data_IF_470524863441
#
_entry.id   IF_470524863441
#
_cell.length_a   1.000
_cell.length_b   1.000
_cell.length_c   1.000
_cell.angle_alpha   90.00
_cell.angle_beta   90.00
_cell.angle_gamma   90.00
#
_symmetry.space_group_name_H-M   'P 1'
#
loop_
_entity.id
_entity.type
_entity.pdbx_description
1 polymer ?
#
# COMPACT_ATOMS: atom_id res chain seq x y z
N UNK A 1 5.89 -4.76 18.41
CA UNK A 1 4.30 -4.58 19.31
C UNK A 1 3.72 -4.25 17.72
N UNK A 2 2.54 -5.24 17.63
CA UNK A 2 1.97 -5.16 16.48
C UNK A 2 1.00 -3.48 16.39
N UNK A 3 1.30 -2.79 15.12
CA UNK A 3 0.15 -1.67 15.40
C UNK A 3 -0.91 -2.12 14.11
N UNK A 4 -1.49 -1.39 14.63
CA UNK A 4 -2.89 -1.75 13.48
C UNK A 4 -4.03 -3.26 13.40
N UNK A 5 -3.81 -3.59 14.88
CA UNK A 5 -4.68 -4.80 15.20
C UNK A 5 -6.33 -4.40 15.37
N UNK A 6 -6.81 -4.24 16.41
CA UNK A 6 -8.68 -3.94 16.98
C UNK A 6 -8.43 -2.48 16.27
N UNK A 7 -7.70 -1.49 16.04
CA UNK A 7 -8.10 -0.43 15.85
C UNK A 7 -8.18 -0.34 14.05
N UNK A 8 -7.78 -1.15 13.27
CA UNK A 8 -8.33 -1.82 12.34
C UNK A 8 -9.97 -1.49 11.66
N UNK A 9 -10.63 -1.87 12.37
CA UNK A 9 -11.96 -1.90 12.21
C UNK A 9 -12.81 -0.74 12.30
N UNK A 10 -11.88 0.42 13.51
CA UNK A 10 -12.73 1.81 13.31
C UNK A 10 -11.63 2.93 12.09
N UNK A 11 -10.58 2.21 11.54
CA UNK A 11 -9.65 3.03 10.51
C UNK A 11 -10.09 4.17 9.80
N UNK A 12 -10.96 2.79 8.76
CA UNK A 12 -11.75 3.61 7.62
C UNK A 12 -12.93 4.71 8.04
N UNK A 13 -13.19 4.46 9.02
CA UNK A 13 -14.21 5.47 9.78
C UNK A 13 -13.36 6.46 10.00
N UNK A 14 -12.59 6.96 10.89
CA UNK A 14 -11.51 7.90 11.00
C UNK A 14 -11.18 8.57 10.50
N UNK A 15 -10.70 7.79 9.45
CA UNK A 15 -9.93 8.30 7.75
C UNK A 15 -10.97 9.22 6.86
N UNK A 16 -12.01 8.73 7.18
CA UNK A 16 -13.55 9.21 6.26
C UNK A 16 -13.12 10.92 5.73
N UNK A 17 -12.71 11.52 6.54
CA UNK A 17 -12.24 12.92 6.10
C UNK A 17 -11.30 13.05 5.24
N UNK A 18 -10.46 12.41 4.70
CA UNK A 18 -9.35 12.51 4.31
C UNK A 18 -9.77 12.50 2.90
N UNK A 19 -8.88 13.47 2.16
CA UNK A 19 -8.87 13.40 0.55
C UNK A 19 -8.63 12.31 -0.16
N UNK A 20 -8.51 11.08 -0.22
CA UNK A 20 -8.06 9.84 -0.37
C UNK A 20 -8.38 10.22 -2.20
N UNK A 21 -9.35 10.37 -2.71
CA UNK A 21 -9.18 10.68 -4.19
C UNK A 21 -8.54 11.92 -5.10
N UNK A 22 -8.18 12.90 -4.37
CA UNK A 22 -7.36 13.92 -4.02
C UNK A 22 -6.31 13.69 -4.34
N UNK A 23 -5.59 12.61 -3.47
CA UNK A 23 -4.09 12.06 -3.57
C UNK A 23 -4.22 11.12 -4.24
N UNK A 24 -5.09 9.56 -4.46
CA UNK A 24 -5.08 9.04 -5.80
C UNK A 24 -4.40 9.80 -7.18
N UNK A 25 -5.55 10.94 -7.49
CA UNK A 25 -5.14 11.36 -8.62
C UNK A 25 -4.30 12.27 -8.82
N UNK A 26 -3.86 13.24 -7.72
CA UNK A 26 -2.13 13.01 -7.70
C UNK A 26 -0.90 12.05 -7.57
N UNK A 27 -1.13 10.88 -7.43
CA UNK A 27 -0.36 9.74 -7.36
C UNK A 27 -0.41 9.23 -9.14
N UNK A 28 -1.30 9.05 -9.11
CA UNK A 28 -1.43 8.97 -10.53
C UNK A 28 -1.07 10.20 -12.09
N UNK A 29 -0.71 11.02 -11.28
CA UNK A 29 -0.29 12.55 -12.24
C UNK A 29 1.10 12.25 -12.19
N UNK A 30 1.93 11.86 -11.25
CA UNK A 30 3.30 12.00 -10.59
C UNK A 30 3.64 10.41 -11.83
N UNK A 31 2.16 9.07 -11.36
CA UNK A 31 2.83 7.76 -12.06
C UNK A 31 3.03 8.16 -13.75
N UNK A 32 2.09 8.91 -14.30
CA UNK A 32 2.04 9.43 -15.63
C UNK A 32 2.85 10.31 -16.19
N UNK A 33 3.43 11.31 -14.94
CA UNK A 33 4.44 12.47 -15.69
C UNK A 33 6.16 11.85 -15.67
N UNK A 34 6.16 11.27 -14.55
CA UNK A 34 7.48 10.88 -13.89
C UNK A 34 7.92 9.03 -13.93
N UNK A 35 6.73 8.03 -13.98
CA UNK A 35 7.41 6.66 -14.33
C UNK A 35 6.96 6.12 -15.98
N UNK A 36 7.21 4.72 -15.60
CA UNK A 36 7.63 4.45 -16.88
C UNK A 36 6.47 3.64 -17.33
N UNK A 37 5.53 2.75 -16.52
CA UNK A 37 4.27 2.17 -16.17
C UNK A 37 2.70 3.37 -17.28
N UNK A 38 1.82 2.74 -17.47
CA UNK A 38 0.83 3.40 -18.42
C UNK A 38 -0.57 2.65 -17.37
N UNK A 39 -1.83 3.35 -17.39
CA UNK A 39 -3.20 2.69 -17.58
C UNK A 39 -3.31 0.95 -18.23
N UNK A 40 -3.67 0.00 -17.47
CA UNK A 40 -3.70 -1.10 -18.59
C UNK A 40 -5.21 -1.59 -18.73
N UNK A 41 -6.11 -0.26 -18.13
CA UNK A 41 -7.31 -0.36 -18.42
C UNK A 41 -8.01 0.61 -18.53
N UNK A 42 -8.73 0.92 -19.17
CA UNK A 42 -9.95 2.41 -19.29
C UNK A 42 -10.58 2.70 -17.81
N UNK A 43 -10.69 3.90 -17.36
CA UNK A 43 -10.77 4.06 -15.88
C UNK A 43 -12.54 3.73 -15.64
N UNK A 44 -13.06 2.62 -14.29
CA UNK A 44 -14.07 2.16 -14.01
C UNK A 44 -14.27 1.29 -14.67
N UNK A 45 -13.08 0.22 -15.47
CA UNK A 45 -13.64 -1.35 -15.98
C UNK A 45 -13.22 -2.01 -15.23
N UNK A 46 -14.42 -2.96 -14.81
CA UNK A 46 -13.93 -3.80 -14.11
C UNK A 46 -13.98 -5.11 -14.66
N UNK A 47 -12.77 -5.98 -15.02
CA UNK A 47 -13.05 -7.53 -15.23
C UNK A 47 -14.26 -7.67 -14.86
N UNK A 48 -14.81 -7.96 -16.22
CA UNK A 48 -16.14 -9.00 -15.53
C UNK A 48 -15.16 -10.32 -15.69
N UNK A 49 -15.48 -11.47 -14.29
CA UNK A 49 -15.17 -12.45 -14.07
C UNK A 49 -15.60 -13.19 -14.70
N UNK A 50 -15.19 -13.85 -15.21
CA UNK A 50 -15.79 -15.05 -15.83
C UNK A 50 -16.34 -16.24 -14.92
N UNK A 51 -17.54 -16.46 -15.06
CA UNK A 51 -18.71 -17.53 -14.27
C UNK A 51 -17.28 -18.71 -13.90
N UNK A 52 -17.06 -19.19 -12.97
CA UNK A 52 -16.44 -20.29 -12.40
C UNK A 52 -16.93 -21.35 -12.99
N UNK A 53 -16.93 -22.45 -14.10
CA UNK A 53 -17.98 -23.05 -14.13
C UNK A 53 -18.16 -24.15 -12.97
N UNK A 54 -19.75 -23.87 -12.61
CA UNK A 54 -20.58 -24.73 -11.79
C UNK A 54 -19.54 -25.67 -11.58
N UNK A 55 -18.71 -25.63 -10.35
CA UNK A 55 -18.28 -27.32 -9.82
C UNK A 55 -19.62 -28.22 -9.79
N UNK A 56 -19.44 -29.14 -10.69
CA UNK A 56 -20.33 -30.57 -10.53
C UNK A 56 -20.20 -30.99 -9.46
N UNK A 57 -21.25 -31.00 -8.66
CA UNK A 57 -21.02 -32.18 -7.49
C UNK A 57 -20.50 -33.72 -7.69
N UNK A 58 -19.51 -33.79 -7.36
CA UNK A 58 -19.02 -35.25 -7.24
C UNK A 58 -20.57 -36.27 -6.22
N UNK A 59 -21.22 -36.75 -6.87
CA UNK A 59 -21.90 -37.52 -6.73
C UNK A 59 -21.18 -39.14 -6.34
N UNK A 60 -21.12 -39.51 -5.34
CA UNK A 60 -21.13 -41.09 -5.48
C UNK A 60 -19.96 -41.74 -5.93
N UNK A 61 -18.47 -42.31 -5.32
CA UNK A 61 -17.91 -43.60 -5.60
C UNK A 61 -19.20 -44.83 -6.08
N UNK A 62 -19.55 -45.04 -6.95
CA UNK A 62 -20.22 -46.46 -7.62
C UNK A 62 -18.96 -46.88 -8.73
N UNK A 63 -18.41 -48.30 -8.03
CA UNK A 63 -17.45 -49.05 -9.11
C UNK A 63 -16.86 -49.33 -10.61
N UNK A 64 -16.15 -49.35 -10.47
CA UNK A 64 -15.64 -49.37 -12.20
C UNK A 64 -16.09 -50.20 -12.97
N UNK A 65 -16.28 -50.19 -14.36
CA UNK A 65 -16.79 -50.86 -15.25
C UNK A 65 -15.42 -51.35 -15.92
N UNK A 66 -14.88 -52.53 -15.88
CA UNK A 66 -14.15 -52.98 -17.20
C UNK A 66 -14.62 -52.91 -18.36
N UNK A 67 -13.75 -52.66 -19.12
CA UNK A 67 -13.76 -52.49 -20.67
C UNK A 67 -13.82 -51.45 -21.61
N UNK A 68 -12.60 -51.52 -22.55
CA UNK A 68 -12.19 -50.80 -23.15
C UNK A 68 -13.20 -49.44 -24.20
N UNK A 69 -12.85 -48.14 -24.16
CA UNK A 69 -13.12 -47.38 -25.32
C UNK A 69 -12.21 -46.10 -25.14
N UNK A 70 -10.67 -45.98 -25.72
CA UNK A 70 -10.31 -44.61 -25.61
C UNK A 70 -11.09 -43.88 -26.21
N UNK A 71 -11.69 -43.03 -25.65
CA UNK A 71 -12.33 -41.91 -26.31
C UNK A 71 -10.87 -40.82 -26.41
N UNK A 72 -10.92 -40.02 -27.74
CA UNK A 72 -9.40 -39.68 -28.24
C UNK A 72 -10.34 -37.95 -27.60
N UNK A 73 -9.16 -37.65 -26.36
CA UNK A 73 -9.15 -36.30 -25.82
C UNK A 73 -9.00 -35.52 -26.99
N UNK A 74 -10.08 -34.80 -27.17
CA UNK A 74 -10.32 -32.97 -27.77
C UNK A 74 -8.94 -32.71 -27.68
N UNK A 75 -8.20 -32.24 -28.30
CA UNK A 75 -7.01 -31.39 -28.21
C UNK A 75 -7.67 -30.37 -27.71
N UNK A 76 -7.22 -30.00 -25.94
CA UNK A 76 -7.39 -28.73 -25.80
C UNK A 76 -6.35 -27.80 -26.53
N UNK A 77 -6.93 -26.16 -27.03
CA UNK A 77 -6.23 -25.56 -27.50
C UNK A 77 -5.10 -25.28 -26.22
N UNK A 78 -4.09 -25.25 -26.80
CA UNK A 78 -3.18 -24.59 -25.97
C UNK A 78 -3.84 -22.65 -26.13
N UNK A 79 -3.91 -21.91 -25.00
CA UNK A 79 -3.81 -20.48 -25.08
C UNK A 79 -2.83 -19.90 -25.44
N UNK A 80 -2.37 -18.96 -26.59
CA UNK A 80 -1.40 -18.28 -26.78
C UNK A 80 -0.21 -17.97 -25.65
N UNK A 81 0.66 -19.31 -25.72
CA UNK A 81 1.22 -18.18 -24.14
C UNK A 81 1.82 -16.56 -23.93
N UNK A 82 1.86 -16.56 -23.34
CA UNK A 82 2.29 -14.57 -22.70
C UNK A 82 3.67 -14.86 -23.04
N UNK A 83 4.16 -13.78 -24.16
CA UNK A 83 5.20 -13.75 -24.88
C UNK A 83 5.97 -13.04 -23.55
N UNK A 84 7.71 -13.44 -24.01
CA UNK A 84 8.55 -12.29 -23.02
C UNK A 84 8.57 -10.97 -23.19
N UNK A 85 7.33 -10.23 -24.23
CA UNK A 85 7.67 -9.23 -24.28
C UNK A 85 6.41 -8.92 -23.60
N UNK A 86 5.23 -9.44 -23.78
CA UNK A 86 4.14 -9.26 -22.88
C UNK A 86 4.64 -9.62 -21.39
N UNK A 87 4.87 -10.33 -20.58
CA UNK A 87 5.82 -10.44 -19.28
C UNK A 87 6.30 -8.83 -18.84
N UNK A 88 7.20 -8.37 -19.53
CA UNK A 88 8.06 -7.15 -20.04
C UNK A 88 6.87 -6.16 -19.45
N UNK A 89 6.10 -6.11 -20.66
CA UNK A 89 4.76 -5.15 -20.58
C UNK A 89 4.31 -4.92 -19.18
N UNK A 90 4.35 -5.91 -19.11
CA UNK A 90 3.12 -6.07 -17.76
C UNK A 90 3.65 -5.83 -16.04
N UNK A 91 4.94 -6.33 -15.88
CA UNK A 91 5.95 -5.54 -14.97
C UNK A 91 6.49 -3.81 -15.47
N UNK A 92 6.07 -3.67 -16.40
CA UNK A 92 6.34 -1.98 -16.61
C UNK A 92 5.65 -1.35 -16.13
N UNK A 93 4.06 -2.13 -15.93
CA UNK A 93 2.89 -1.26 -15.34
C UNK A 93 2.29 -1.56 -14.20
N UNK A 94 3.09 -2.72 -13.46
CA UNK A 94 2.19 -2.87 -12.74
C UNK A 94 3.10 -1.93 -11.56
N UNK A 95 2.06 -1.60 -10.56
CA UNK A 95 2.12 -0.66 -9.53
C UNK A 95 1.97 -1.47 -7.93
N UNK A 96 3.06 -1.17 -7.15
CA UNK A 96 2.95 -2.05 -5.90
C UNK A 96 2.76 -0.62 -5.16
N UNK A 97 2.00 -0.90 -3.90
CA UNK A 97 1.15 -0.04 -2.59
C UNK A 97 1.99 -0.53 -1.59
N UNK A 98 3.44 -0.41 -0.70
CA UNK A 98 3.99 -0.52 -0.14
C UNK A 98 3.22 0.15 1.33
N UNK A 99 2.72 -0.67 2.08
CA UNK A 99 2.11 -0.22 3.59
C UNK A 99 0.78 0.27 3.28
N UNK A 100 -0.37 -0.68 1.75
CA UNK A 100 -1.35 -0.35 1.62
C UNK A 100 -2.73 0.05 2.79
N UNK A 101 -2.06 -0.57 4.32
CA UNK A 101 -3.34 -0.63 5.12
C UNK A 101 -4.62 -1.23 4.73
N UNK A 102 -5.49 -0.59 4.46
CA UNK A 102 -7.24 -1.21 4.35
C UNK A 102 -7.15 -1.04 2.72
N UNK A 103 -6.18 -0.73 1.76
CA UNK A 103 -6.45 -0.87 0.67
C UNK A 103 -6.74 0.03 -0.18
N UNK A 104 -7.18 1.36 0.30
CA UNK A 104 -8.27 2.46 -0.02
C UNK A 104 -7.83 2.90 -1.37
N UNK A 105 -6.11 3.38 -1.34
CA UNK A 105 -5.30 4.24 -2.13
C UNK A 105 -5.33 3.28 -3.43
N UNK A 106 -4.63 1.89 -3.03
CA UNK A 106 -4.99 0.30 -4.35
C UNK A 106 -5.78 0.58 -4.86
N UNK A 107 -7.52 0.24 -4.24
CA UNK A 107 -8.56 0.56 -4.90
C UNK A 107 -8.76 1.54 -6.01
N UNK A 108 -8.51 2.66 -5.24
CA UNK A 108 -8.29 3.64 -5.88
C UNK A 108 -7.49 3.91 -7.13
N UNK A 109 -6.24 3.42 -7.24
CA UNK A 109 -5.45 3.47 -8.11
C UNK A 109 -5.83 2.43 -9.34
N UNK A 110 -6.26 1.23 -8.35
CA UNK A 110 -6.78 0.30 -9.69
C UNK A 110 -8.41 0.89 -10.49
N UNK A 111 -8.93 1.39 -9.90
CA UNK A 111 -10.17 2.31 -10.54
C UNK A 111 -10.13 3.69 -11.72
N UNK A 112 -8.28 4.04 -11.42
CA UNK A 112 -8.02 4.57 -12.70
C UNK A 112 -7.08 3.66 -13.94
N UNK A 113 -7.56 2.31 -13.46
CA UNK A 113 -7.03 1.62 -14.54
C UNK A 113 -5.54 0.70 -14.72
N UNK A 114 -4.71 1.30 -13.05
CA UNK A 114 -3.52 0.36 -13.06
C UNK A 114 -3.58 -1.03 -12.44
N UNK A 115 -2.74 -1.38 -12.62
CA UNK A 115 -2.59 -3.15 -12.44
C UNK A 115 -2.03 -3.26 -11.11
N UNK A 116 -2.56 -3.50 -9.75
CA UNK A 116 -1.94 -2.79 -8.51
C UNK A 116 -1.30 -4.94 -7.77
N UNK A 117 -0.69 -4.36 -6.90
CA UNK A 117 -0.44 -4.95 -5.83
C UNK A 117 -0.24 -4.09 -4.58
N UNK A 118 -0.69 -4.86 -3.45
CA UNK A 118 -1.08 -4.25 -2.16
C UNK A 118 0.06 -4.95 -1.13
N UNK A 119 1.00 -4.47 -0.26
CA UNK A 119 1.37 -5.05 0.37
C UNK A 119 1.53 -4.04 1.69
N UNK A 120 1.34 -5.18 2.88
CA UNK A 120 1.01 -4.59 4.76
C UNK A 120 1.68 -5.41 5.22
N UNK A 121 1.84 -5.05 6.03
CA UNK A 121 2.64 -6.34 7.24
C UNK A 121 1.33 -6.95 8.31
N UNK A 122 -0.19 -6.28 8.64
CA UNK A 122 -0.99 -6.26 9.45
C UNK A 122 -2.04 -7.26 8.82
N UNK A 123 -2.50 -8.04 9.34
CA UNK A 123 -3.76 -9.19 8.80
C UNK A 123 -4.64 -8.23 8.73
N UNK A 124 -4.85 -7.87 9.98
CA UNK A 124 -6.35 -7.12 10.20
C UNK A 124 -6.69 -6.17 8.85
N UNK A 125 -5.66 -5.09 8.76
CA UNK A 125 -5.46 -4.21 7.58
C UNK A 125 -5.86 -4.71 6.46
N UNK A 126 -5.04 -5.77 5.83
CA UNK A 126 -5.42 -6.52 4.75
C UNK A 126 -6.99 -7.41 4.22
N UNK A 127 -7.26 -8.25 5.74
CA UNK A 127 -8.52 -8.14 5.61
C UNK A 127 -9.75 -7.46 5.26
N UNK A 128 -9.97 -5.94 5.42
CA UNK A 128 -10.35 -4.93 5.35
C UNK A 128 -10.19 -4.46 3.90
N UNK A 129 -8.90 -4.83 3.32
CA UNK A 129 -8.77 -4.38 1.69
C UNK A 129 -9.44 -5.72 1.17
N UNK A 130 -9.08 -6.98 1.44
CA UNK A 130 -9.54 -8.17 1.26
C UNK A 130 -11.41 -8.03 0.47
N UNK A 131 -11.92 -7.75 1.44
CA UNK A 131 -13.08 -7.19 1.98
C UNK A 131 -13.93 -6.08 0.42
N UNK A 132 -12.65 -5.23 0.88
CA UNK A 132 -12.91 -4.13 -0.53
C UNK A 132 -12.91 -4.43 -1.58
N UNK A 133 -12.05 -5.35 -1.74
CA UNK A 133 -11.59 -6.13 -3.45
C UNK A 133 -12.76 -7.43 -3.95
N UNK A 134 -13.30 -7.82 -2.61
CA UNK A 134 -14.57 -9.13 -2.86
C UNK A 134 -15.91 -7.80 -3.26
N UNK A 135 -15.87 -6.94 -2.98
CA UNK A 135 -17.17 -5.44 -3.29
C UNK A 135 -16.71 -5.02 -4.25
N UNK A 136 -16.00 -4.95 -4.53
CA UNK A 136 -15.30 -4.18 -6.15
C UNK A 136 -15.16 -5.54 -7.02
N UNK A 137 -14.82 -6.54 -6.66
CA UNK A 137 -14.41 -7.99 -7.90
C UNK A 137 -13.32 -6.92 -8.51
N UNK A 138 -12.68 -6.04 -7.54
CA UNK A 138 -10.61 -6.11 -8.20
C UNK A 138 -10.02 -7.15 -7.95
N UNK A 139 -8.88 -6.75 -9.16
CA UNK A 139 -7.85 -8.48 -9.32
C UNK A 139 -7.09 -8.11 -8.49
N UNK A 140 -6.85 -7.44 -7.72
CA UNK A 140 -5.58 -6.55 -6.29
C UNK A 140 -5.00 -8.23 -5.86
N UNK A 141 -3.63 -7.69 -6.17
CA UNK A 141 -3.20 -8.85 -5.25
C UNK A 141 -2.74 -8.42 -3.99
N UNK A 142 -3.09 -8.34 -3.28
CA UNK A 142 -2.74 -8.32 -1.49
C UNK A 142 -1.81 -9.40 -1.12
N UNK A 143 -1.02 -9.06 -0.61
CA UNK A 143 0.01 -9.82 0.58
C UNK A 143 0.42 -9.19 1.24
N UNK A 144 0.60 -10.03 2.93
CA UNK A 144 0.66 -9.74 4.19
C UNK A 144 2.08 -10.17 4.08
N UNK A 145 3.17 -8.84 3.90
CA UNK A 145 4.40 -9.13 4.24
C UNK A 145 5.20 -7.52 4.95
N UNK A 146 6.28 -7.43 5.99
CA UNK A 146 7.06 -6.72 5.96
C UNK A 146 7.90 -6.17 5.18
N UNK A 147 7.77 -4.89 4.76
CA UNK A 147 8.42 -3.72 3.57
C UNK A 147 9.72 -3.91 3.94
N UNK A 148 10.58 -4.66 5.31
CA UNK A 148 12.07 -4.91 5.37
C UNK A 148 12.46 -5.97 4.95
N UNK A 149 11.09 -7.00 4.55
CA UNK A 149 11.30 -8.49 4.02
C UNK A 149 10.91 -8.52 2.98
N UNK A 150 10.55 -7.56 1.85
CA UNK A 150 9.34 -7.46 0.84
C UNK A 150 10.18 -8.78 -0.54
N UNK A 151 9.37 -9.42 -0.98
CA UNK A 151 9.89 -10.07 -1.88
C UNK A 151 8.77 -10.78 -3.02
N UNK A 152 9.31 -10.16 -3.78
CA UNK A 152 7.90 -10.42 -5.17
C UNK A 152 8.66 -11.20 -6.22
N UNK A 153 7.30 -11.58 -7.06
CA UNK A 153 8.26 -12.71 -7.75
C UNK A 153 8.60 -11.96 -9.35
N UNK A 154 8.23 -10.49 -9.58
CA UNK A 154 8.29 -10.01 -10.95
C UNK A 154 9.24 -8.34 -10.11
N UNK A 155 9.64 -7.82 -10.96
CA UNK A 155 9.98 -5.97 -10.77
C UNK A 155 8.36 -5.50 -11.21
N UNK A 156 7.92 -4.09 -10.65
CA UNK A 156 7.66 -3.65 -10.89
C UNK A 156 7.92 -2.37 -11.41
N UNK A 157 7.15 -1.37 -11.97
CA UNK A 157 7.29 -0.41 -12.75
C UNK A 157 7.30 1.20 -11.93
N UNK A 158 6.42 0.84 -10.93
CA UNK A 158 6.13 1.97 -9.68
C UNK A 158 5.96 1.34 -8.70
N UNK A 159 6.60 2.04 -7.38
CA UNK A 159 6.57 1.55 -6.00
C UNK A 159 5.86 2.56 -5.71
N UNK A 160 4.62 3.20 -4.70
CA UNK A 160 4.02 4.00 -4.44
C UNK A 160 3.97 3.40 -2.54
N UNK A 161 4.60 4.49 -1.70
CA UNK A 161 4.31 4.26 -0.58
C UNK A 161 3.91 5.44 0.79
N UNK A 162 2.91 5.72 0.93
CA UNK A 162 1.54 6.74 1.43
C UNK A 162 1.21 6.85 2.82
N UNK A 163 1.02 7.66 2.90
CA UNK A 163 0.18 7.88 4.40
C UNK A 163 0.80 7.38 5.73
N UNK A 164 2.44 8.29 5.60
CA UNK A 164 3.49 7.88 6.74
C UNK A 164 4.02 6.60 6.95
N UNK A 165 3.38 5.44 6.09
CA UNK A 165 3.76 3.99 6.51
C UNK A 165 5.57 4.58 6.92
N UNK A 166 6.09 4.84 6.09
CA UNK A 166 7.83 5.14 6.25
C UNK A 166 8.10 5.58 7.38
N UNK A 167 7.36 6.25 8.30
CA UNK A 167 7.46 6.42 9.92
C UNK A 167 7.65 5.79 10.47
N UNK A 168 7.06 4.47 9.96
CA UNK A 168 7.45 3.07 11.14
C UNK A 168 8.44 2.16 11.29
N UNK A 169 9.15 3.10 10.46
CA UNK A 169 10.66 2.34 10.36
C UNK A 169 11.57 3.23 10.92
N UNK A 170 12.41 2.82 11.93
CA UNK A 170 12.65 3.93 13.19
C UNK A 170 14.04 3.93 13.56
N UNK A 171 14.47 3.29 12.64
CA UNK A 171 16.03 2.92 12.64
C UNK A 171 17.06 3.14 10.93
N UNK A 172 17.80 3.71 11.17
CA UNK A 172 18.26 3.59 9.70
C UNK A 172 18.57 2.92 9.06
N UNK A 173 18.87 1.30 9.52
CA UNK A 173 18.65 0.37 8.58
C UNK A 173 17.98 -0.47 7.90
N UNK A 174 16.78 0.09 8.98
CA UNK A 174 15.50 -0.69 8.32
C UNK A 174 15.11 -0.14 7.20
N UNK A 175 14.91 1.94 6.97
CA UNK A 175 15.01 2.49 5.93
C UNK A 175 15.77 2.20 4.82
N UNK A 176 16.66 1.66 5.23
CA UNK A 176 18.34 1.91 4.39
C UNK A 176 18.10 0.41 3.46
N UNK A 177 17.45 -0.91 3.93
CA UNK A 177 17.14 -2.19 3.88
C UNK A 177 15.83 -2.06 2.40
N UNK A 178 14.79 -1.46 3.16
CA UNK A 178 13.54 -1.37 2.77
C UNK A 178 13.52 -0.38 1.33
N UNK A 179 14.62 0.26 1.13
CA UNK A 179 14.62 0.95 -0.29
C UNK A 179 15.77 0.16 -0.82
N UNK A 180 16.37 -0.46 -0.44
CA UNK A 180 17.34 -1.49 -1.05
C UNK A 180 16.33 -2.39 -1.73
N UNK A 181 15.65 -3.23 -1.05
CA UNK A 181 14.82 -3.52 -1.71
C UNK A 181 13.36 -3.11 -2.96
N UNK A 182 13.34 -2.10 -2.56
CA UNK A 182 12.53 -1.24 -3.69
C UNK A 182 13.21 -0.88 -4.89
N UNK A 183 14.18 -0.92 -4.60
CA UNK A 183 15.57 -0.58 -5.39
C UNK A 183 15.47 -2.06 -6.60
N UNK A 184 15.73 -3.31 -5.39
CA UNK A 184 16.08 -4.51 -6.05
C UNK A 184 14.60 -4.76 -7.10
N UNK A 185 13.39 -4.89 -6.66
CA UNK A 185 12.41 -4.90 -7.67
C UNK A 185 11.70 -4.12 -8.16
N UNK A 186 12.11 -2.55 -8.42
CA UNK A 186 11.76 -1.69 -9.35
C UNK A 186 12.37 -2.43 -10.54
N UNK A 187 11.11 -1.96 -11.99
CA UNK A 187 11.80 -2.52 -13.26
C UNK A 187 12.72 -0.81 -13.74
N UNK A 188 13.81 -1.32 -14.48
CA UNK A 188 14.89 -0.25 -15.53
C UNK A 188 13.80 1.12 -15.77
N UNK A 189 14.84 1.91 -14.60
CA UNK A 189 14.38 3.59 -15.08
C UNK A 189 12.74 3.35 -14.34
N UNK A 190 12.46 2.62 -13.43
CA UNK A 190 11.15 2.25 -12.65
C UNK A 190 11.07 3.56 -11.69
N UNK A 191 9.96 3.93 -10.79
CA UNK A 191 10.02 5.16 -9.91
C UNK A 191 9.60 4.52 -8.57
N UNK A 192 10.09 5.11 -7.35
CA UNK A 192 9.32 5.12 -6.53
C UNK A 192 9.05 6.47 -5.68
N UNK A 193 7.62 6.63 -5.83
CA UNK A 193 6.90 7.67 -4.78
C UNK A 193 6.82 7.26 -3.16
N UNK A 194 6.95 8.19 -2.44
CA UNK A 194 6.48 8.00 -1.08
C UNK A 194 6.21 9.36 -0.49
N UNK A 195 5.58 9.12 0.84
CA UNK A 195 5.73 10.59 1.59
C UNK A 195 6.12 10.14 2.79
N UNK A 196 6.61 11.11 4.09
CA UNK A 196 6.85 11.05 5.12
C UNK A 196 6.46 12.40 5.82
N UNK A 197 6.20 11.76 7.43
CA UNK A 197 6.01 13.28 8.18
C UNK A 197 7.13 13.84 8.34
N UNK A 198 7.35 15.03 8.93
CA UNK A 198 8.94 15.85 9.03
C UNK A 198 9.32 15.53 10.33
N UNK A 199 10.43 15.76 10.96
CA UNK A 199 10.61 16.23 12.27
C UNK A 199 9.67 17.23 12.52
N UNK A 200 9.62 18.43 11.36
CA UNK A 200 8.60 19.77 11.99
C UNK A 200 7.58 19.13 12.52
N UNK A 201 6.89 18.33 11.53
CA UNK A 201 5.18 18.39 12.33
C UNK A 201 5.41 17.52 13.99
N UNK A 202 6.29 16.48 13.99
CA UNK A 202 6.12 16.23 15.15
C UNK A 202 6.50 17.20 16.42
N UNK A 203 7.47 17.62 16.05
CA UNK A 203 8.52 18.57 17.26
C UNK A 203 7.57 20.03 17.63
N UNK A 204 6.66 20.58 16.07
CA UNK A 204 6.08 22.00 16.67
C UNK A 204 4.79 22.12 16.03
N UNK A 205 4.35 20.70 15.81
CA UNK A 205 2.70 20.52 15.43
C UNK A 205 1.72 19.95 16.04
N UNK A 206 2.62 18.39 15.90
CA UNK A 206 1.86 17.33 16.76
C UNK A 206 2.33 17.60 18.59
N UNK A 207 3.90 17.57 18.83
CA UNK A 207 4.36 17.47 19.83
C UNK A 207 4.16 17.17 20.71
N UNK A 208 3.40 17.53 22.29
CA UNK A 208 2.51 16.66 23.20
C UNK A 208 1.60 16.80 23.25
N UNK A 209 0.61 16.72 22.54
CA UNK A 209 -1.16 17.35 22.04
C UNK A 209 -1.66 16.22 22.18
N UNK A 210 -2.68 16.20 22.85
CA UNK A 210 -4.12 15.27 22.93
C UNK A 210 -4.58 15.77 21.87
N UNK A 211 -4.70 14.64 20.86
CA UNK A 211 -6.23 15.04 19.94
C UNK A 211 -7.25 13.84 20.23
N UNK A 212 -8.51 14.68 20.20
CA UNK A 212 -9.63 13.24 20.69
C UNK A 212 -10.88 14.10 19.54
N UNK A 213 -11.67 13.16 19.09
CA UNK A 213 -12.60 12.93 17.76
C UNK A 213 -13.82 12.59 18.86
N UNK A 214 -14.69 12.62 18.22
CA UNK A 214 -16.53 12.13 18.65
C UNK A 214 -16.83 12.11 17.39
N UNK A 215 -17.30 10.86 17.11
CA UNK A 215 -18.35 10.46 15.77
C UNK A 215 -19.60 9.75 16.55
N UNK A 216 -20.54 9.10 15.54
CA UNK A 216 -21.50 8.56 16.56
C UNK A 216 -21.38 7.43 16.80
N UNK A 217 -21.15 6.47 16.06
CA UNK A 217 -20.52 4.92 16.34
C UNK A 217 -19.03 4.97 16.84
N UNK A 218 -18.56 5.41 17.29
CA UNK A 218 -16.69 5.56 17.56
C UNK A 218 -16.00 6.82 17.84
N UNK A 219 -15.15 6.92 19.15
CA UNK A 219 -14.68 7.84 19.74
C UNK A 219 -13.01 7.50 19.52
N UNK A 220 -12.21 8.64 19.45
CA UNK A 220 -10.57 8.34 19.71
C UNK A 220 -10.42 9.38 21.15
N UNK A 221 -9.08 8.70 21.60
CA UNK A 221 -8.51 9.83 22.36
C UNK A 221 -6.78 9.45 21.58
N UNK A 222 -5.90 10.63 21.80
CA UNK A 222 -4.75 10.06 20.70
C UNK A 222 -3.81 11.17 21.83
N UNK A 223 -3.17 10.42 22.24
CA UNK A 223 -2.03 11.26 23.13
C UNK A 223 -0.28 10.75 22.55
N UNK A 224 0.01 12.39 22.18
CA UNK A 224 1.40 12.23 21.69
C UNK A 224 2.33 12.87 22.74
N UNK A 225 3.90 11.93 22.53
CA UNK A 225 4.78 11.90 23.25
C UNK A 225 6.14 12.28 22.70
N UNK A 226 6.77 13.24 22.04
CA UNK A 226 7.47 13.41 21.08
C UNK A 226 8.87 13.45 22.02
N UNK A 227 10.04 12.80 21.71
CA UNK A 227 11.31 12.41 22.08
C UNK A 227 12.23 13.53 20.77
N UNK A 228 12.58 14.44 21.29
CA UNK A 228 13.70 15.30 20.69
C UNK A 228 14.86 14.89 20.53
N UNK A 229 14.73 13.76 21.49
CA UNK A 229 16.78 12.89 21.06
C UNK A 229 17.01 11.89 19.77
N UNK A 230 15.89 11.19 20.08
CA UNK A 230 15.13 10.05 18.74
C UNK A 230 14.71 10.39 17.77
N UNK A 231 14.51 11.62 17.73
CA UNK A 231 12.60 12.42 16.85
C UNK A 231 11.93 11.01 16.78
N UNK A 232 11.35 10.36 17.83
CA UNK A 232 10.59 9.35 18.04
C UNK A 232 8.85 9.94 18.43
N UNK A 233 8.01 10.25 17.28
CA UNK A 233 6.55 10.28 18.10
C UNK A 233 6.23 8.79 19.17
N UNK A 234 5.94 8.83 20.05
CA UNK A 234 5.29 8.20 20.57
C UNK A 234 3.75 8.66 20.62
N UNK A 235 2.99 7.44 20.53
CA UNK A 235 1.13 7.86 20.55
C UNK A 235 0.40 6.50 21.28
N UNK A 236 -0.59 7.32 22.32
CA UNK A 236 -1.37 6.19 22.45
C UNK A 236 -2.59 6.03 22.05
N UNK A 237 -3.03 5.58 21.52
CA UNK A 237 -4.56 5.58 20.98
C UNK A 237 -5.52 4.50 21.48
N UNK A 238 -6.49 5.70 22.44
CA UNK A 238 -7.39 4.79 22.99
C UNK A 238 -8.90 4.93 22.13
N UNK A 239 -9.26 3.89 21.70
CA UNK A 239 -10.26 4.12 20.50
C UNK A 239 -11.93 3.52 21.90
N UNK A 240 -12.87 4.00 21.72
CA UNK A 240 -14.15 3.71 21.76
C UNK A 240 -14.95 3.41 20.82
N UNK A 241 -15.38 2.11 20.91
CA UNK A 241 -15.68 1.51 19.68
C UNK A 241 -17.54 1.32 19.86
N UNK A 242 -18.66 2.19 19.64
CA UNK A 242 -20.16 1.28 19.90
C UNK A 242 -20.31 -0.21 19.84
N UNK A 243 -20.70 -0.39 20.34
CA UNK A 243 -21.36 -1.85 20.09
C UNK A 243 -23.33 -2.01 20.35
N UNK A 244 -23.84 -2.89 20.00
CA UNK A 244 -25.46 -3.21 20.99
C UNK A 244 -25.61 -2.91 21.72
N UNK A 245 -26.91 -2.60 22.08
CA UNK A 245 -27.14 -1.90 23.48
C UNK A 245 -26.79 -0.52 24.32
N UNK A 246 -26.36 0.06 23.43
CA UNK A 246 -25.24 1.51 23.83
C UNK A 246 -23.97 0.89 25.07
N UNK A 247 -23.36 0.02 24.27
CA UNK A 247 -22.00 -0.40 25.08
C UNK A 247 -21.10 0.37 24.23
N UNK A 248 -20.14 0.43 24.69
CA UNK A 248 -18.65 1.05 23.82
C UNK A 248 -17.64 -0.26 24.37
N UNK A 249 -16.75 -0.91 23.52
CA UNK A 249 -16.18 -1.80 23.53
C UNK A 249 -14.51 -0.56 23.38
N UNK A 250 -13.31 -0.97 24.36
CA UNK A 250 -12.47 0.16 24.95
C UNK A 250 -11.61 -0.75 24.46
N UNK A 251 -10.70 0.06 23.86
CA UNK A 251 -9.13 -0.70 23.34
C UNK A 251 -8.12 0.07 23.21
N UNK A 252 -7.04 -0.23 23.32
CA UNK A 252 -5.72 0.85 23.16
C UNK A 252 -4.45 0.06 22.55
N UNK A 253 -4.44 1.53 21.98
CA UNK A 253 -3.25 0.76 20.54
C UNK A 253 -1.86 1.86 20.82
N UNK A 254 -0.11 1.78 20.55
CA UNK A 254 0.69 2.38 20.71
C UNK A 254 1.60 2.21 19.59
N UNK A 255 1.50 3.86 19.37
CA UNK A 255 2.42 3.61 18.16
C UNK A 255 3.62 4.18 18.24
N UNK A 256 4.69 3.84 17.52
CA UNK A 256 6.30 4.56 17.40
C UNK A 256 6.28 5.46 16.20
N UNK A 257 6.28 6.25 15.95
CA UNK A 257 6.94 6.74 14.33
C UNK A 257 7.61 7.97 14.70
N UNK A 258 9.08 8.04 13.54
CA UNK A 258 9.83 8.61 13.55
C UNK A 258 9.91 10.23 12.76
N UNK A 259 10.13 11.08 12.94
CA UNK A 259 9.86 12.18 12.19
C UNK A 259 11.48 11.71 11.21
N UNK A 260 11.33 12.48 10.26
CA UNK A 260 12.87 12.47 9.25
C UNK A 260 13.07 14.10 8.61
N UNK A 261 14.37 13.84 7.88
CA UNK A 261 14.84 15.29 7.11
C UNK A 261 14.31 15.08 5.98
N UNK A 262 14.29 15.96 5.02
CA UNK A 262 14.46 15.41 3.20
C UNK A 262 15.85 15.25 3.13
N UNK A 263 16.90 15.70 3.54
CA UNK A 263 18.29 15.50 3.88
C UNK A 263 18.71 14.15 4.26
N UNK A 264 17.86 13.48 5.33
CA UNK A 264 18.41 11.89 5.46
C UNK A 264 17.67 11.20 4.41
N UNK A 265 16.19 11.37 4.30
CA UNK A 265 15.82 10.42 2.86
C UNK A 265 16.84 10.70 2.10
N UNK A 266 17.31 11.90 0.91
CA UNK A 266 18.14 11.59 0.41
C UNK A 266 19.75 10.67 -0.09
N UNK A 267 19.91 11.00 1.73
CA UNK A 267 21.23 10.18 2.08
C UNK A 267 20.69 8.65 1.53
N UNK A 268 19.84 7.99 2.21
CA UNK A 268 19.18 6.84 2.10
C UNK A 268 19.10 6.38 0.81
N UNK A 269 18.58 7.22 -0.27
CA UNK A 269 18.08 7.28 -1.57
C UNK A 269 19.30 6.57 -2.59
N UNK A 270 20.27 8.06 -1.92
CA UNK A 270 22.00 7.70 -2.29
C UNK A 270 22.23 6.40 -2.36
N UNK A 271 22.44 5.56 -0.53
CA UNK A 271 23.05 4.64 -0.38
C UNK A 271 22.43 3.27 -0.96
N UNK A 272 20.70 3.88 -1.32
CA UNK A 272 20.18 2.40 -1.80
C UNK A 272 20.20 1.92 -3.29
N UNK A 273 20.99 2.97 -4.00
CA UNK A 273 21.53 2.99 -5.55
C UNK A 273 20.08 3.75 -6.40
N UNK A 274 19.35 4.21 -5.53
CA UNK A 274 18.19 5.20 -6.08
C UNK A 274 18.96 6.50 -6.57
N UNK A 275 18.01 7.18 -7.47
CA UNK A 275 18.29 8.86 -8.04
C UNK A 275 17.52 9.27 -7.12
N UNK A 276 17.48 10.48 -6.47
CA UNK A 276 16.42 11.22 -6.14
C UNK A 276 16.20 12.25 -7.62
N UNK A 277 15.02 12.51 -7.24
CA UNK A 277 14.16 13.30 -9.12
C UNK A 277 13.76 14.76 -8.12
N UNK A 278 13.16 14.65 -7.62
CA UNK A 278 11.96 16.05 -6.57
C UNK A 278 11.28 15.16 -5.11
N UNK A 279 11.28 16.53 -4.55
CA UNK A 279 10.32 16.39 -3.36
C UNK A 279 9.16 18.21 -3.65
N UNK A 280 7.97 17.17 -3.11
CA UNK A 280 6.90 18.61 -3.15
C UNK A 280 6.36 18.31 -2.04
N UNK A 281 5.88 19.14 -1.38
CA UNK A 281 5.52 19.92 0.24
C UNK A 281 3.57 19.12 -0.54
N UNK A 282 3.30 18.12 0.98
CA UNK A 282 1.93 18.17 0.59
C UNK A 282 0.91 18.93 0.39
N UNK A 283 0.82 20.00 1.03
CA UNK A 283 -0.08 20.94 1.02
C UNK A 283 0.09 22.01 -0.40
N UNK A 284 0.86 21.84 -0.20
CA UNK A 284 1.01 22.71 -1.83
C UNK A 284 1.67 22.69 -3.22
N UNK A 285 2.35 21.29 -3.20
CA UNK A 285 2.82 20.89 -4.17
C UNK A 285 4.17 21.60 -4.81
N UNK A 286 4.09 22.23 -3.77
CA UNK A 286 5.57 23.01 -4.53
C UNK A 286 7.07 22.39 -4.03
N UNK A 287 8.07 22.93 -3.93
CA UNK A 287 9.13 22.83 -3.52
C UNK A 287 9.08 22.70 -1.81
N UNK A 288 9.21 21.73 -0.64
CA UNK A 288 9.32 21.37 0.73
C UNK A 288 10.07 23.04 1.32
N UNK A 289 9.77 23.33 2.46
CA UNK A 289 10.06 24.67 3.09
C UNK A 289 10.59 23.73 4.70
N UNK A 290 11.26 24.75 5.54
CA UNK A 290 11.58 24.03 6.84
C UNK A 290 10.67 23.89 7.18
N UNK A 291 9.23 24.43 7.36
CA UNK A 291 7.83 24.27 8.02
C UNK A 291 6.60 23.08 6.99
N UNK A 292 7.58 22.12 6.12
CA UNK A 292 6.15 21.70 5.37
C UNK A 292 6.35 20.29 6.70
N UNK A 293 5.07 19.77 6.33
CA UNK A 293 4.53 19.02 7.57
C UNK A 293 4.63 17.39 7.32
N UNK A 294 4.43 17.56 5.72
CA UNK A 294 4.49 16.19 5.14
C UNK A 294 5.57 16.77 3.63
N UNK A 295 6.03 15.24 3.66
CA UNK A 295 6.67 15.53 1.88
C UNK A 295 6.87 14.46 1.17
N UNK A 296 6.12 14.68 -0.20
CA UNK A 296 6.23 13.50 -1.44
C UNK A 296 7.54 13.28 -1.83
N UNK A 297 8.41 12.36 -1.91
CA UNK A 297 9.30 12.21 -2.87
C UNK A 297 9.35 11.52 -3.57
N UNK A 298 10.15 11.75 -5.20
CA UNK A 298 10.13 11.01 -6.14
C UNK A 298 11.33 10.66 -6.35
N UNK A 299 11.59 9.35 -6.76
CA UNK A 299 13.11 8.95 -6.56
C UNK A 299 13.14 7.62 -7.81
N UNK A 300 14.10 7.34 -8.61
CA UNK A 300 14.28 6.41 -9.79
C UNK A 300 15.40 5.58 -9.71
N UNK A 301 14.60 4.49 -10.09
CA UNK A 301 15.61 3.25 -10.71
C UNK A 301 16.85 3.52 -11.51
N UNK A 302 17.89 3.18 -11.38
CA UNK A 302 19.12 3.55 -12.10
C UNK A 302 20.30 2.44 -12.39
N UNK A 303 20.46 2.18 -13.27
CA UNK A 303 21.69 1.32 -13.39
C UNK A 303 20.94 -0.06 -13.70
N UNK A 304 19.75 -0.75 -13.79
CA UNK A 304 19.78 -1.91 -14.79
C UNK A 304 19.56 -1.74 -16.13
N UNK A 305 19.66 -3.13 -16.57
CA UNK A 305 19.35 -2.83 -18.42
C UNK A 305 18.91 -4.14 -18.71
#
# INVERSE_FOLDING_TARGET
MEAYTDFAEVYDTFMGDVPYEEWADFLASLIEACGVGRPVREPGEVQELEEAPESGYIQGFEEAPESGEVQEFEEVQEEPGVTEEDALISERNLVLDLGCGTGTITELLYEKGYDMIGVDSSEEMLQIALDKKFETGSDILYLCQDMRELDLYSTVGTVVSVCDSLNYLLMDEDVLQTFHLVNNYLFPGGIFIFDFNTIYKYEEVIGDVTIAENREDCSFIWENFYSCEDHINEYDLTVFERQEDDLYRRFTETHYQRGYTLEEMKTFLEKAGLIFVTALDEKTHKAPTETSERIYVIAREHGKQ
#
